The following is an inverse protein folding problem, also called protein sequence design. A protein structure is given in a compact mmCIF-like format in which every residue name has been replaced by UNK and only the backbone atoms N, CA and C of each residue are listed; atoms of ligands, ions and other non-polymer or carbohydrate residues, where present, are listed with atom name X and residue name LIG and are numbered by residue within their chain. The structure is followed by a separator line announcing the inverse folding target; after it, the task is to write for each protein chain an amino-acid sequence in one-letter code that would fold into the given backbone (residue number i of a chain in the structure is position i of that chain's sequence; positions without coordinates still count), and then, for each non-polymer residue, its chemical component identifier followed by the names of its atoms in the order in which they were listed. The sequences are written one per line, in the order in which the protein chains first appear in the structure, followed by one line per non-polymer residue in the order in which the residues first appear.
data_IF_552868727121
#
_entry.id   IF_552868727121
#
_cell.length_a   1.000
_cell.length_b   1.000
_cell.length_c   1.000
_cell.angle_alpha   90.00
_cell.angle_beta   90.00
_cell.angle_gamma   90.00
#
_symmetry.space_group_name_H-M   'P 1'
#
loop_
_entity.id
_entity.type
_entity.pdbx_description
1 polymer ?
#
# COMPACT_ATOMS: atom_id res chain seq x y z
N UNK A 1 -3.25 -43.04 40.60
CA UNK A 1 -4.51 -41.41 40.20
C UNK A 1 -3.48 -41.23 39.43
N UNK A 2 -3.49 -40.95 38.03
CA UNK A 2 -2.44 -40.37 37.21
C UNK A 2 -3.31 -39.23 36.29
N UNK A 3 -3.28 -37.80 36.45
CA UNK A 3 -4.42 -36.77 36.00
C UNK A 3 -4.91 -36.43 34.75
N UNK A 4 -6.28 -36.67 34.45
CA UNK A 4 -5.82 -37.29 32.94
C UNK A 4 -6.66 -35.71 32.49
N UNK A 5 -5.71 -34.62 33.02
CA UNK A 5 -6.34 -33.24 32.66
C UNK A 5 -5.57 -32.48 31.74
N UNK A 6 -4.26 -32.85 31.03
CA UNK A 6 -3.16 -32.25 30.85
C UNK A 6 -3.40 -32.76 29.06
N UNK A 7 -4.03 -33.30 28.54
CA UNK A 7 -3.79 -33.52 27.40
C UNK A 7 -4.63 -33.13 26.36
N UNK A 8 -6.01 -32.24 26.63
CA UNK A 8 -6.66 -31.58 25.85
C UNK A 8 -6.13 -29.47 25.14
N UNK A 9 -5.18 -28.97 26.08
CA UNK A 9 -4.75 -28.12 25.62
C UNK A 9 -3.50 -28.21 24.44
N UNK A 10 -3.29 -29.13 24.15
CA UNK A 10 -1.60 -29.30 23.67
C UNK A 10 -2.80 -29.60 21.99
N UNK A 11 -3.94 -29.85 21.64
CA UNK A 11 -4.62 -30.93 20.62
C UNK A 11 -5.04 -28.84 19.51
N UNK A 12 -5.81 -27.80 21.03
CA UNK A 12 -6.22 -26.77 20.13
C UNK A 12 -5.49 -25.99 19.79
N UNK A 13 -4.12 -25.37 20.30
CA UNK A 13 -2.89 -25.00 19.49
C UNK A 13 -2.88 -25.33 17.89
N UNK A 14 -3.24 -25.82 17.66
CA UNK A 14 -2.52 -26.72 16.47
C UNK A 14 -3.64 -26.13 15.27
N UNK A 15 -4.57 -25.37 15.87
CA UNK A 15 -5.71 -25.17 14.41
C UNK A 15 -5.77 -23.73 14.41
N UNK A 16 -5.03 -22.80 15.01
CA UNK A 16 -4.60 -21.48 15.30
C UNK A 16 -3.60 -20.90 13.73
N UNK A 17 -3.32 -21.76 13.52
CA UNK A 17 -2.21 -21.65 12.06
C UNK A 17 -3.04 -20.40 11.05
N UNK A 18 -2.61 -19.52 11.36
CA UNK A 18 -3.25 -18.09 10.27
C UNK A 18 -3.68 -19.06 8.67
N UNK A 19 -4.48 -19.14 7.91
CA UNK A 19 -4.86 -19.54 6.91
C UNK A 19 -4.23 -18.25 6.50
N UNK A 20 -2.75 -17.98 5.45
CA UNK A 20 -2.58 -17.11 5.00
C UNK A 20 -3.20 -17.82 3.55
N UNK A 21 -4.05 -16.98 2.83
CA UNK A 21 -4.51 -17.73 1.58
C UNK A 21 -2.98 -17.90 0.94
N UNK A 22 -2.74 -18.75 -0.47
CA UNK A 22 -1.58 -18.55 -0.60
C UNK A 22 -2.25 -17.40 -1.92
N UNK A 23 -1.29 -17.10 -2.64
CA UNK A 23 -1.24 -16.21 -4.55
C UNK A 23 -1.77 -16.95 -5.20
N UNK A 24 -3.00 -15.85 -5.64
CA UNK A 24 -4.48 -16.54 -6.21
C UNK A 24 -3.83 -15.53 -8.18
N UNK A 25 -4.36 -16.16 -9.11
CA UNK A 25 -4.56 -15.65 -10.51
C UNK A 25 -5.80 -14.93 -10.61
N UNK A 26 -5.54 -13.85 -10.72
CA UNK A 26 -6.92 -13.10 -11.18
C UNK A 26 -7.30 -12.70 -12.38
N UNK A 27 -8.67 -12.53 -12.60
CA UNK A 27 -8.90 -12.55 -13.95
C UNK A 27 -8.67 -11.52 -15.10
N UNK A 28 -7.95 -10.60 -14.21
CA UNK A 28 -6.83 -9.69 -14.96
C UNK A 28 -5.84 -9.82 -15.39
N UNK A 29 -5.29 -10.93 -15.08
CA UNK A 29 -4.08 -11.32 -15.69
C UNK A 29 -2.54 -11.05 -14.67
N UNK A 30 -3.25 -10.97 -13.19
CA UNK A 30 -2.39 -10.65 -12.16
C UNK A 30 -2.21 -11.89 -10.84
N UNK A 31 -1.50 -12.24 -10.49
CA UNK A 31 -0.87 -12.41 -9.37
C UNK A 31 -1.57 -11.93 -7.64
N UNK A 32 -2.38 -12.11 -6.81
CA UNK A 32 -2.59 -11.16 -5.89
C UNK A 32 -2.19 -12.17 -4.50
N UNK A 33 -2.51 -11.23 -3.54
CA UNK A 33 -2.41 -11.66 -2.34
C UNK A 33 -2.75 -11.24 -1.38
N UNK A 34 -3.68 -10.96 -0.26
CA UNK A 34 -3.94 -10.29 0.67
C UNK A 34 -2.67 -10.82 1.91
N UNK A 35 -2.25 -9.34 2.45
CA UNK A 35 -1.73 -9.52 3.62
C UNK A 35 -2.52 -8.46 4.73
N UNK A 36 -2.92 -8.95 5.71
CA UNK A 36 -4.12 -8.50 6.35
C UNK A 36 -4.93 -7.37 5.72
N UNK A 37 -4.66 -5.77 5.77
CA UNK A 37 -5.28 -5.03 5.31
C UNK A 37 -4.44 -4.53 4.21
N UNK A 38 -3.51 -5.02 3.37
CA UNK A 38 -2.56 -4.53 1.85
C UNK A 38 -3.26 -5.97 1.27
N UNK A 39 -3.82 -5.39 -0.29
CA UNK A 39 -3.54 -6.29 -1.26
C UNK A 39 -2.48 -6.15 -2.21
N UNK A 40 -1.65 -6.89 -2.02
CA UNK A 40 -0.25 -7.20 -3.19
C UNK A 40 -0.83 -8.07 -4.51
N UNK A 41 -0.21 -7.26 -5.71
CA UNK A 41 -0.36 -7.62 -6.83
C UNK A 41 0.77 -7.81 -7.86
N UNK A 42 0.71 -8.52 -8.82
CA UNK A 42 1.60 -8.45 -9.84
C UNK A 42 1.20 -9.24 -11.19
N UNK A 43 1.44 -7.82 -12.47
CA UNK A 43 0.64 -8.31 -13.21
C UNK A 43 1.71 -9.82 -14.13
N UNK A 44 1.11 -10.39 -15.35
CA UNK A 44 1.70 -11.77 -15.41
C UNK A 44 2.76 -11.57 -16.18
N UNK A 45 2.46 -10.50 -16.86
CA UNK A 45 3.74 -10.11 -17.99
C UNK A 45 4.42 -8.58 -17.39
N UNK A 46 5.22 -8.44 -17.80
CA UNK A 46 5.71 -7.05 -18.49
C UNK A 46 6.25 -6.58 -19.25
N UNK A 47 5.37 -5.12 -19.67
CA UNK A 47 5.74 -4.24 -20.60
C UNK A 47 6.65 -3.77 -20.63
N UNK A 48 8.05 -3.51 -21.24
CA UNK A 48 9.11 -2.59 -20.60
C UNK A 48 8.96 -1.39 -21.64
N UNK A 49 7.73 -1.01 -22.73
CA UNK A 49 7.55 -0.20 -22.73
C UNK A 49 6.48 0.95 -22.76
N UNK A 50 5.97 0.22 -21.77
CA UNK A 50 4.38 0.73 -21.12
C UNK A 50 4.23 1.79 -20.60
N UNK A 51 3.82 3.18 -20.93
CA UNK A 51 3.73 4.43 -20.51
C UNK A 51 2.60 4.86 -19.36
N UNK A 52 2.47 3.70 -18.33
CA UNK A 52 1.68 3.42 -17.17
C UNK A 52 3.03 2.48 -16.33
N UNK A 53 2.40 2.58 -15.22
CA UNK A 53 3.44 2.12 -13.86
C UNK A 53 3.10 0.72 -14.31
N UNK A 54 2.04 0.17 -14.67
CA UNK A 54 1.14 -1.19 -14.63
C UNK A 54 1.60 -1.99 -15.46
N UNK A 55 1.91 -1.68 -16.26
CA UNK A 55 2.71 -2.30 -17.22
C UNK A 55 3.85 -3.21 -16.99
N UNK A 56 5.36 -2.33 -15.91
CA UNK A 56 6.35 -2.82 -15.02
C UNK A 56 6.42 -3.00 -14.14
N UNK A 57 5.48 -2.85 -12.78
CA UNK A 57 5.40 -2.61 -11.41
C UNK A 57 4.77 -3.59 -11.14
N UNK A 58 4.72 -4.29 -9.52
CA UNK A 58 3.78 -4.82 -8.70
C UNK A 58 3.55 -3.47 -7.55
N UNK A 59 2.25 -3.67 -7.17
CA UNK A 59 1.95 -3.13 -6.23
C UNK A 59 1.26 -3.43 -4.69
N UNK A 60 1.58 -2.61 -3.93
CA UNK A 60 0.74 -3.34 -2.57
C UNK A 60 -0.51 -2.26 -2.58
N UNK A 61 -1.22 -1.82 -1.83
CA UNK A 61 -2.32 -1.03 -1.45
C UNK A 61 -3.10 -1.38 -0.33
N UNK A 62 -3.47 -0.32 0.46
CA UNK A 62 -4.48 0.03 1.43
C UNK A 62 -5.10 0.69 1.44
N UNK A 63 -6.74 1.11 1.70
CA UNK A 63 -7.70 2.09 1.66
C UNK A 63 -8.45 2.49 3.03
N UNK A 64 -9.07 3.75 2.38
CA UNK A 64 -10.01 4.16 3.46
C UNK A 64 -11.16 3.36 3.29
N UNK A 65 -11.83 3.35 4.37
CA UNK A 65 -13.19 2.62 4.56
C UNK A 65 -14.27 3.88 3.93
N UNK A 66 -13.84 5.23 3.77
CA UNK A 66 -14.94 5.66 2.65
C UNK A 66 -14.95 5.29 1.51
N UNK A 67 -15.69 5.34 0.47
CA UNK A 67 -15.89 4.76 -0.42
C UNK A 67 -16.48 5.75 -1.91
N UNK A 68 -16.02 6.01 -2.96
CA UNK A 68 -16.13 7.23 -3.97
C UNK A 68 -17.31 6.20 -4.92
N UNK A 69 -17.90 7.10 -5.74
CA UNK A 69 -19.13 6.71 -6.38
C UNK A 69 -18.76 5.12 -7.43
N UNK A 70 -17.66 4.97 -7.58
CA UNK A 70 -17.29 3.52 -7.79
C UNK A 70 -17.37 2.26 -7.22
N UNK A 71 -17.40 2.72 -6.10
CA UNK A 71 -17.20 1.79 -4.63
C UNK A 71 -15.58 1.52 -4.73
N UNK A 72 -14.69 2.38 -4.71
CA UNK A 72 -13.59 2.04 -4.62
C UNK A 72 -13.33 2.55 -3.50
N UNK A 73 -11.98 2.69 -2.62
CA UNK A 73 -11.77 3.79 -1.48
C UNK A 73 -11.73 5.27 -2.03
N UNK A 74 -11.67 6.02 -1.09
CA UNK A 74 -11.44 7.63 -1.63
C UNK A 74 -10.10 7.87 -1.72
N UNK A 75 -9.37 7.16 -0.24
CA UNK A 75 -8.23 7.68 -0.34
C UNK A 75 -7.15 5.90 -0.11
N UNK A 76 -6.00 6.23 -0.35
CA UNK A 76 -5.25 5.20 -0.42
C UNK A 76 -3.36 5.64 -0.36
N UNK A 77 -2.90 4.48 0.22
CA UNK A 77 -1.34 4.49 0.35
C UNK A 77 -1.42 3.55 -1.13
N UNK A 78 -0.31 3.69 -1.62
CA UNK A 78 0.09 2.51 -2.45
C UNK A 78 1.77 2.54 -2.37
N UNK A 79 2.14 1.16 -2.22
CA UNK A 79 3.87 0.59 -2.47
C UNK A 79 3.32 0.10 -4.14
N UNK A 80 4.66 0.52 -4.47
CA UNK A 80 5.42 -0.07 -6.14
C UNK A 80 6.90 -0.46 -5.77
N UNK A 81 6.69 -1.64 -6.94
CA UNK A 81 8.11 -1.91 -6.68
C UNK A 81 8.15 -2.36 -8.31
N UNK A 82 9.16 -1.41 -8.90
CA UNK A 82 9.22 -1.84 -10.26
C UNK A 82 10.63 -3.35 -10.63
N UNK A 83 9.53 -3.70 -11.38
CA UNK A 83 10.10 -5.13 -11.85
C UNK A 83 11.96 -5.00 -12.37
N UNK A 84 11.53 -4.15 -13.36
CA UNK A 84 13.04 -3.87 -14.24
C UNK A 84 14.18 -3.29 -13.13
N UNK A 85 13.96 -2.29 -12.63
CA UNK A 85 15.27 -2.13 -11.50
C UNK A 85 14.85 -2.66 -10.27
N UNK A 86 14.02 -3.01 -9.42
CA UNK A 86 13.93 -3.39 -8.57
C UNK A 86 13.42 -2.37 -7.34
N UNK A 87 13.43 -0.90 -7.43
CA UNK A 87 13.30 0.21 -7.44
C UNK A 87 11.88 0.17 -6.34
N UNK A 88 11.85 0.55 -5.43
CA UNK A 88 10.58 1.17 -4.96
C UNK A 88 9.79 2.31 -4.58
N UNK A 89 8.67 2.50 -5.08
CA UNK A 89 7.66 3.74 -4.31
C UNK A 89 6.48 3.84 -3.83
N UNK A 90 6.49 5.14 -3.33
CA UNK A 90 5.37 5.42 -2.18
C UNK A 90 4.67 6.30 -3.13
N UNK A 91 3.59 5.82 -3.35
CA UNK A 91 2.05 7.01 -3.53
C UNK A 91 0.75 7.11 -2.76
N UNK A 92 0.21 8.56 -2.38
CA UNK A 92 -0.80 8.47 -1.94
C UNK A 92 -1.52 9.15 -2.61
N UNK A 93 -3.15 8.34 -2.80
CA UNK A 93 -3.92 8.81 -3.52
C UNK A 93 -5.47 9.69 -3.03
N UNK A 94 -5.61 10.65 -3.55
CA UNK A 94 -7.46 11.40 -3.14
C UNK A 94 -8.15 11.20 -4.18
N UNK A 95 -9.37 9.77 -3.90
CA UNK A 95 -10.31 9.61 -5.30
C UNK A 95 -11.93 9.67 -4.37
N UNK A 96 -11.71 10.30 -3.70
CA UNK A 96 -13.22 11.54 -3.13
C UNK A 96 -13.71 12.16 -4.45
N UNK A 97 -15.47 12.00 -4.35
CA UNK A 97 -16.19 12.38 -4.89
C UNK A 97 -16.54 14.23 -4.86
N UNK A 98 -15.92 14.69 -5.62
CA UNK A 98 -16.37 16.44 -5.52
C UNK A 98 -15.33 16.84 -5.21
N UNK A 99 -14.13 16.94 -4.49
CA UNK A 99 -13.25 17.16 -4.00
C UNK A 99 -11.36 16.67 -4.33
N UNK A 100 -11.05 17.79 -4.65
CA UNK A 100 -9.58 17.75 -5.10
C UNK A 100 -8.31 17.78 -3.95
N UNK A 101 -7.58 17.49 -3.82
CA UNK A 101 -6.17 17.68 -3.57
C UNK A 101 -5.93 19.40 -2.93
N UNK A 102 -5.73 20.31 -2.14
CA UNK A 102 -5.75 21.19 -1.70
C UNK A 102 -3.52 21.51 -1.73
N UNK A 103 -3.12 21.43 -2.86
CA UNK A 103 -1.83 21.85 -3.52
C UNK A 103 -0.99 22.92 -3.11
N UNK A 104 -1.99 23.91 -1.93
CA UNK A 104 -1.16 24.69 -1.74
C UNK A 104 -0.84 24.81 -0.07
N UNK A 105 -1.35 23.43 0.39
CA UNK A 105 -1.08 23.10 1.96
C UNK A 105 -0.14 21.59 1.72
N UNK A 106 0.33 21.43 2.80
CA UNK A 106 1.27 19.96 3.06
C UNK A 106 0.48 18.74 3.20
N UNK A 107 0.50 17.80 2.88
CA UNK A 107 -0.18 16.51 3.31
C UNK A 107 1.08 16.13 4.78
N UNK A 108 0.72 15.50 5.62
CA UNK A 108 0.87 15.03 7.04
C UNK A 108 1.17 13.72 7.47
N UNK A 109 1.87 13.30 7.72
CA UNK A 109 1.77 11.86 7.97
C UNK A 109 2.14 11.42 9.50
N UNK A 110 1.58 11.24 10.15
CA UNK A 110 1.73 11.04 11.82
C UNK A 110 1.97 9.52 11.76
N UNK A 111 3.13 8.86 12.78
CA UNK A 111 3.29 7.77 13.01
C UNK A 111 3.40 7.53 14.49
N UNK A 112 2.70 6.55 14.77
CA UNK A 112 2.79 6.56 16.45
C UNK A 112 3.83 6.34 16.89
N UNK A 113 4.37 7.61 17.68
CA UNK A 113 5.59 7.33 18.75
C UNK A 113 6.25 8.22 17.87
N UNK A 114 6.66 9.08 16.88
CA UNK A 114 7.42 9.54 15.67
C UNK A 114 6.92 10.55 15.81
N UNK A 115 8.05 12.34 15.68
CA UNK A 115 7.59 13.34 14.78
C UNK A 115 6.71 13.09 13.54
N UNK A 116 5.24 13.86 13.30
CA UNK A 116 4.96 13.98 11.82
C UNK A 116 5.86 14.39 10.75
N UNK A 117 5.55 13.37 9.43
CA UNK A 117 6.46 14.03 7.99
C UNK A 117 5.12 14.73 7.43
N UNK A 118 5.98 16.06 7.03
CA UNK A 118 4.56 17.24 6.03
C UNK A 118 5.84 16.99 4.49
N UNK A 119 4.70 16.87 3.82
CA UNK A 119 5.11 16.39 2.55
C UNK A 119 4.52 17.69 1.08
N UNK A 120 5.44 18.78 1.16
CA UNK A 120 4.96 19.41 0.15
C UNK A 120 4.70 18.95 -1.58
N UNK A 121 3.57 19.82 -1.78
CA UNK A 121 3.32 19.18 -3.36
C UNK A 121 3.93 19.81 -4.20
N UNK A 122 5.04 20.69 -4.29
CA UNK A 122 5.74 20.99 -4.80
C UNK A 122 7.40 20.90 -4.67
N UNK A 123 8.02 20.15 -3.71
CA UNK A 123 9.12 19.87 -3.89
C UNK A 123 9.52 18.05 -3.50
N UNK A 124 8.43 17.81 -2.43
CA UNK A 124 8.42 16.34 -1.93
C UNK A 124 7.53 15.56 -2.68
N UNK A 125 6.42 15.97 -3.56
CA UNK A 125 5.46 15.01 -4.40
C UNK A 125 5.45 15.48 -5.65
N UNK A 126 4.83 15.03 -6.71
CA UNK A 126 4.88 14.90 -7.71
C UNK A 126 3.99 13.89 -8.61
N UNK A 127 3.12 14.40 -10.12
CA UNK A 127 2.11 13.18 -10.58
C UNK A 127 3.18 12.76 -11.29
N UNK A 128 2.75 11.91 -12.14
CA UNK A 128 3.39 10.96 -12.70
C UNK A 128 1.81 10.28 -13.82
N UNK A 129 2.43 9.60 -15.34
CA UNK A 129 1.63 8.95 -15.67
C UNK A 129 0.15 9.39 -16.06
N UNK A 130 -0.07 10.99 -16.34
CA UNK A 130 -1.55 11.43 -16.47
C UNK A 130 -2.26 11.04 -15.31
N UNK A 131 -1.62 10.75 -14.32
CA UNK A 131 -2.83 10.70 -13.40
C UNK A 131 -2.64 12.10 -12.81
N UNK A 132 -3.77 12.57 -12.09
CA UNK A 132 -3.88 13.82 -11.49
C UNK A 132 -4.44 14.20 -9.93
N UNK A 133 -4.45 12.62 -9.41
CA UNK A 133 -4.97 12.67 -8.22
C UNK A 133 -3.88 11.46 -7.03
N UNK A 134 -2.80 11.11 -8.08
CA UNK A 134 -2.05 10.20 -7.34
C UNK A 134 -0.39 10.50 -7.28
N UNK A 135 0.03 11.05 -6.01
CA UNK A 135 1.03 12.04 -5.46
C UNK A 135 2.27 11.08 -4.72
N UNK A 136 3.40 11.16 -5.83
CA UNK A 136 4.70 10.40 -5.88
C UNK A 136 5.73 10.55 -5.10
N UNK A 137 6.04 10.03 -3.72
CA UNK A 137 7.34 10.42 -2.83
C UNK A 137 8.41 10.80 -3.88
N UNK A 138 9.14 12.25 -4.19
CA UNK A 138 10.21 12.00 -5.48
C UNK A 138 11.78 12.30 -4.69
N UNK A 139 11.96 12.43 -3.40
CA UNK A 139 13.34 12.63 -3.02
C UNK A 139 13.75 11.32 -2.59
N UNK A 140 14.28 10.56 -3.34
CA UNK A 140 14.59 8.84 -2.96
C UNK A 140 14.98 8.81 -1.74
N UNK A 141 15.45 9.78 -0.94
CA UNK A 141 15.97 9.60 0.44
C UNK A 141 15.20 9.41 1.52
N UNK A 142 14.14 10.23 1.48
CA UNK A 142 12.92 10.66 2.26
C UNK A 142 12.18 9.29 1.85
N UNK A 143 11.87 9.11 0.54
CA UNK A 143 10.96 7.50 0.02
C UNK A 143 11.27 6.30 1.00
N UNK A 144 12.72 6.20 1.23
CA UNK A 144 13.44 5.13 1.42
C UNK A 144 13.08 5.18 3.52
N UNK A 145 13.51 6.51 3.70
CA UNK A 145 13.30 6.45 4.93
C UNK A 145 11.36 6.04 5.28
N UNK A 146 10.82 6.93 4.62
CA UNK A 146 9.28 6.43 4.73
C UNK A 146 8.72 5.05 4.87
N UNK A 147 9.73 4.26 3.66
CA UNK A 147 9.15 2.82 3.49
C UNK A 147 9.68 2.06 4.24
N UNK A 148 10.67 2.09 5.16
CA UNK A 148 11.05 1.52 6.35
C UNK A 148 9.90 1.82 7.61
N UNK A 149 9.87 3.52 7.87
CA UNK A 149 9.06 3.59 8.84
C UNK A 149 7.85 2.71 8.33
N UNK A 150 7.21 2.88 7.20
CA UNK A 150 6.01 1.84 7.21
C UNK A 150 5.83 0.26 7.37
N UNK A 151 7.12 0.03 6.96
CA UNK A 151 7.77 -1.18 7.14
C UNK A 151 7.53 -1.68 8.96
N UNK A 152 7.82 -0.64 10.07
CA UNK A 152 8.35 -0.90 11.46
C UNK A 152 7.23 -0.14 12.33
N UNK A 153 6.07 0.20 11.41
CA UNK A 153 4.98 0.58 12.83
C UNK A 153 3.44 -0.24 12.29
N UNK A 154 2.77 -0.14 13.21
CA UNK A 154 1.52 -0.67 12.74
C UNK A 154 0.38 0.19 11.87
N UNK A 155 0.20 1.53 11.94
CA UNK A 155 0.00 2.55 11.64
C UNK A 155 0.18 3.75 11.15
N UNK A 156 -0.35 4.31 10.39
CA UNK A 156 0.00 5.59 10.24
C UNK A 156 -1.27 6.79 10.23
N UNK A 157 -1.42 7.83 10.08
CA UNK A 157 -2.37 9.12 10.23
C UNK A 157 -1.99 9.77 8.81
N UNK A 158 -2.84 10.10 7.92
CA UNK A 158 -2.28 10.82 6.29
C UNK A 158 -3.61 12.02 6.88
N UNK A 159 -3.08 13.19 6.97
CA UNK A 159 -3.47 14.28 6.99
C UNK A 159 -3.78 15.08 5.60
N UNK A 160 -4.49 14.90 4.75
CA UNK A 160 -5.01 15.60 3.36
C UNK A 160 -5.37 16.73 3.62
N UNK A 161 -4.92 17.68 3.03
CA UNK A 161 -5.66 19.17 2.69
C UNK A 161 -6.63 18.86 1.33
N UNK A 162 -7.71 19.74 1.71
CA UNK A 162 -8.93 19.17 -0.05
C UNK A 162 -9.29 20.28 0.12
N UNK A 163 -9.85 20.33 -1.43
CA UNK A 163 -10.44 22.20 -1.32
C UNK A 163 -12.30 21.08 -1.60
N UNK A 164 -13.06 22.44 -0.98
CA UNK A 164 -14.30 22.45 -0.94
C UNK A 164 -15.00 22.29 0.56
N UNK A 165 -16.32 21.62 0.94
CA UNK A 165 -16.13 21.98 1.69
C UNK A 165 -15.89 21.53 3.11
N UNK A 166 -15.62 20.53 3.23
CA UNK A 166 -14.12 19.71 4.11
C UNK A 166 -12.47 20.35 3.94
N UNK A 167 -12.25 20.76 4.03
CA UNK A 167 -10.83 21.55 4.35
C UNK A 167 -9.86 20.40 4.01
N UNK A 168 -10.16 19.71 5.24
CA UNK A 168 -8.89 18.56 5.54
C UNK A 168 -9.79 17.13 5.55
N UNK A 169 -9.21 16.47 5.43
CA UNK A 169 -9.50 14.43 5.45
C UNK A 169 -8.95 13.84 6.92
N UNK A 170 -8.79 13.40 7.58
CA UNK A 170 -7.99 12.43 7.92
C UNK A 170 -8.01 10.73 8.18
N UNK A 171 -7.30 10.51 7.29
CA UNK A 171 -6.94 8.95 6.87
C UNK A 171 -6.18 8.16 8.14
N UNK A 172 -6.56 7.04 8.54
CA UNK A 172 -6.16 5.80 8.98
C UNK A 172 -5.36 4.56 8.49
N UNK A 173 -4.60 4.45 8.33
CA UNK A 173 -4.80 3.07 7.61
C UNK A 173 -2.99 2.28 8.39
N UNK A 174 -3.96 0.65 8.36
CA UNK A 174 -3.14 -0.25 8.78
C UNK A 174 -1.64 -0.03 8.24
N UNK A 175 -0.72 -0.61 8.71
CA UNK A 175 0.36 -0.90 8.22
C UNK A 175 0.45 -2.28 8.18
N UNK A 176 0.01 -2.83 8.63
CA UNK A 176 0.14 -4.51 9.54
C UNK A 176 -0.22 -5.15 8.08
N UNK A 177 0.84 -5.85 7.34
CA UNK A 177 0.83 -6.31 5.83
C UNK A 177 2.08 -5.84 5.15
N UNK A 178 2.14 -4.58 5.36
CA UNK A 178 3.29 -4.04 4.74
C UNK A 178 4.92 -4.80 4.42
N UNK A 179 5.12 -5.32 5.39
CA UNK A 179 6.34 -6.09 4.88
C UNK A 179 6.38 -7.44 3.84
N UNK A 180 5.03 -7.87 4.32
CA UNK A 180 4.86 -9.32 3.67
C UNK A 180 4.87 -8.90 2.24
N UNK A 181 3.80 -7.93 1.94
CA UNK A 181 3.82 -7.03 0.48
C UNK A 181 4.27 -7.02 -0.22
N UNK A 182 6.08 -6.13 0.76
CA UNK A 182 6.93 -6.05 -0.12
C UNK A 182 7.35 -7.12 -0.58
N UNK A 183 7.63 -8.69 -0.01
CA UNK A 183 8.18 -9.43 -0.03
C UNK A 183 7.67 -10.35 -1.21
N UNK A 184 5.65 -10.28 -1.02
CA UNK A 184 5.70 -11.04 -1.76
C UNK A 184 6.02 -10.28 -3.46
N UNK A 185 6.00 -8.98 -3.52
CA UNK A 185 6.52 -8.26 -4.73
C UNK A 185 7.73 -8.52 -5.31
N UNK A 186 8.70 -8.94 -3.71
CA UNK A 186 10.01 -8.72 -4.36
C UNK A 186 10.19 -10.39 -4.86
N UNK A 187 9.38 -11.62 -4.41
CA UNK A 187 8.66 -12.87 -5.26
C UNK A 187 8.31 -12.77 -6.45
N UNK A 188 7.71 -11.91 -6.69
CA UNK A 188 6.61 -12.27 -7.61
C UNK A 188 7.00 -11.37 -9.05
N UNK A 189 7.90 -10.54 -8.52
CA UNK A 189 8.55 -9.36 -10.05
C UNK A 189 9.22 -10.33 -10.48
N UNK A 190 9.81 -10.97 -10.22
CA UNK A 190 11.01 -12.07 -11.04
C UNK A 190 10.26 -13.08 -11.37
N UNK A 191 8.98 -13.75 -10.90
CA UNK A 191 7.91 -14.71 -11.86
C UNK A 191 7.71 -13.66 -13.44
N UNK A 192 8.54 -13.38 -14.27
CA UNK A 192 8.00 -13.28 -15.59
C UNK A 192 7.82 -14.52 -15.61
N UNK A 193 7.06 -15.44 -16.48
CA UNK A 193 6.75 -16.42 -17.24
C UNK A 193 8.14 -16.22 -17.89
N UNK A 194 8.63 -17.17 -17.61
CA UNK A 194 10.45 -17.23 -18.74
C UNK A 194 9.70 -17.11 -20.21
N UNK A 195 9.74 -15.96 -21.09
CA UNK A 195 9.62 -15.54 -22.63
C UNK A 195 8.38 -15.74 -23.03
#
# INVERSE_FOLDING_TARGET
MISRTGIFFATLALLVTPALADPFEHSSGEWREYHRDWLASCPDAIHEDATDYYGFSCFASTGSQELNSANLPAYKLTLMRNRLTGDLDLAITVAADNVEADTSRKIILAFGGAAPVSLDFTTDLETRYNTINQFYVVDPALKAELIERLKARNAVSVTLPLTGPKTNQTVWFSLRGVAASLDFMATYARRVAQY
#
